data_IF_541819631698
#
_entry.id   IF_541819631698
#
_cell.length_a   1.000
_cell.length_b   1.000
_cell.length_c   1.000
_cell.angle_alpha   90.00
_cell.angle_beta   90.00
_cell.angle_gamma   90.00
#
_symmetry.space_group_name_H-M   'P 1'
#
loop_
_entity.id
_entity.type
_entity.pdbx_description
1 polymer ?
#
# COMPACT_ATOMS: atom_id res chain seq x y z
N UNK A 1 -2.23 13.60 43.56
CA UNK A 1 -1.52 13.95 42.46
C UNK A 1 -1.68 12.62 41.76
N UNK A 2 -1.90 12.39 40.42
CA UNK A 2 -1.79 11.40 39.80
C UNK A 2 -1.14 12.01 38.43
N UNK A 3 -0.04 10.89 38.20
CA UNK A 3 1.43 11.12 37.89
C UNK A 3 0.50 10.80 36.34
N UNK A 4 1.31 12.17 35.01
CA UNK A 4 0.83 12.06 34.01
C UNK A 4 1.45 10.77 33.65
N UNK A 5 0.60 9.70 32.96
CA UNK A 5 1.81 8.61 32.41
C UNK A 5 2.23 9.51 30.82
N UNK A 6 3.58 9.27 30.76
CA UNK A 6 4.51 10.04 29.12
C UNK A 6 4.03 8.80 28.46
N UNK A 7 3.30 9.19 27.04
CA UNK A 7 3.14 8.24 26.08
C UNK A 7 4.60 8.36 25.69
N UNK A 8 5.12 6.95 25.48
CA UNK A 8 6.63 6.57 24.17
C UNK A 8 6.10 6.91 23.27
N UNK A 9 6.54 7.75 22.76
CA UNK A 9 6.28 7.68 21.37
C UNK A 9 7.38 6.94 20.52
N UNK A 10 6.45 6.14 19.34
CA UNK A 10 6.92 5.00 18.61
C UNK A 10 8.30 5.22 17.66
N UNK A 11 9.06 4.22 18.10
CA UNK A 11 10.42 3.98 16.52
C UNK A 11 9.45 3.09 15.55
N UNK A 12 9.03 3.70 14.48
CA UNK A 12 8.38 3.01 13.61
C UNK A 12 9.32 2.54 12.07
N UNK A 13 9.15 1.03 12.18
CA UNK A 13 10.17 0.64 11.28
C UNK A 13 9.71 0.24 9.64
N UNK A 14 9.88 0.84 8.73
CA UNK A 14 8.95 0.08 7.20
C UNK A 14 9.98 -0.69 6.81
N UNK A 15 9.58 -2.23 6.53
CA UNK A 15 10.10 -2.95 5.93
C UNK A 15 9.78 -3.17 4.48
N UNK A 16 10.20 -3.57 3.69
CA UNK A 16 10.17 -3.60 2.03
C UNK A 16 11.28 -3.63 1.37
N UNK A 17 10.72 -4.82 0.19
CA UNK A 17 11.92 -4.82 -1.09
C UNK A 17 11.85 -3.92 -2.39
N UNK A 18 10.33 -2.65 -1.81
CA UNK A 18 10.29 -1.61 -2.65
C UNK A 18 11.61 -0.87 -2.12
N UNK A 19 11.96 0.34 -3.07
CA UNK A 19 12.67 1.23 -2.78
C UNK A 19 12.03 3.07 -1.77
N UNK A 20 12.68 3.51 -0.97
CA UNK A 20 12.14 4.42 -0.19
C UNK A 20 11.19 5.57 -0.98
N UNK A 21 11.80 5.92 -1.85
CA UNK A 21 11.20 6.61 -2.57
C UNK A 21 9.72 6.72 -3.23
N UNK A 22 9.29 5.14 -3.39
CA UNK A 22 8.05 4.62 -3.11
C UNK A 22 7.01 4.96 -2.29
N UNK A 23 7.13 4.91 -1.37
CA UNK A 23 6.28 5.71 -0.38
C UNK A 23 7.02 6.58 0.82
N UNK A 24 7.91 7.20 0.21
CA UNK A 24 8.17 8.64 0.88
C UNK A 24 6.70 9.55 1.39
N UNK A 25 6.04 9.48 0.62
CA UNK A 25 4.22 9.99 1.14
C UNK A 25 4.21 9.27 2.36
N UNK A 26 4.62 7.71 2.50
CA UNK A 26 3.88 7.89 3.98
C UNK A 26 4.86 7.73 5.27
N UNK A 27 6.09 7.75 4.23
CA UNK A 27 7.22 8.13 5.96
C UNK A 27 6.46 9.68 6.24
N UNK A 28 6.36 10.78 5.53
CA UNK A 28 6.04 12.44 5.34
C UNK A 28 4.45 12.16 6.11
N UNK A 29 3.55 11.58 5.79
CA UNK A 29 2.42 10.97 6.68
C UNK A 29 3.33 10.98 7.76
N UNK A 30 3.43 9.75 8.18
CA UNK A 30 3.63 9.48 9.76
C UNK A 30 4.51 10.41 10.82
N UNK A 31 5.28 11.12 9.53
CA UNK A 31 6.57 12.03 10.27
C UNK A 31 5.62 13.63 10.86
N UNK A 32 4.60 13.99 9.89
CA UNK A 32 3.91 15.11 9.94
C UNK A 32 2.66 15.09 10.80
N UNK A 33 1.78 14.62 10.20
CA UNK A 33 0.59 14.03 11.40
C UNK A 33 0.63 13.07 12.08
N UNK A 34 1.60 12.35 12.80
CA UNK A 34 1.45 11.40 13.50
C UNK A 34 2.49 11.85 14.26
N UNK A 35 3.41 12.80 14.27
CA UNK A 35 4.58 13.21 15.01
C UNK A 35 4.38 13.43 16.54
N UNK A 36 3.06 13.71 16.80
CA UNK A 36 2.94 13.38 18.47
C UNK A 36 2.91 12.08 18.88
N UNK A 37 3.05 10.66 17.92
CA UNK A 37 2.90 9.40 18.41
C UNK A 37 4.01 8.95 18.12
N UNK A 38 4.69 9.43 16.68
CA UNK A 38 5.69 8.76 16.27
C UNK A 38 7.47 9.67 16.46
N UNK A 39 8.31 9.28 16.82
CA UNK A 39 9.45 9.25 17.23
C UNK A 39 10.54 9.73 16.00
N UNK A 40 10.14 8.60 15.36
CA UNK A 40 11.03 8.40 13.98
C UNK A 40 10.35 7.18 13.36
N UNK A 41 10.95 7.25 11.75
CA UNK A 41 10.27 6.53 11.19
C UNK A 41 11.87 6.40 10.60
N UNK A 42 12.21 4.40 10.25
CA UNK A 42 13.50 4.56 9.71
C UNK A 42 13.00 3.46 8.56
N UNK A 43 13.66 2.98 7.17
CA UNK A 43 13.73 2.38 6.73
C UNK A 43 14.85 0.78 6.59
N UNK A 44 14.18 -0.04 6.49
CA UNK A 44 14.77 -1.44 6.64
C UNK A 44 14.58 -2.22 4.60
N UNK A 45 15.25 -2.03 4.17
CA UNK A 45 15.45 -2.62 2.67
C UNK A 45 15.22 -4.63 3.17
N UNK A 46 14.48 -5.16 2.61
CA UNK A 46 14.42 -6.41 2.30
C UNK A 46 15.12 -6.93 1.06
N UNK A 47 16.15 -7.90 1.27
CA UNK A 47 16.95 -8.27 0.05
C UNK A 47 17.41 -10.34 0.26
N UNK A 48 17.41 -10.51 -0.58
CA UNK A 48 17.61 -11.92 -0.51
C UNK A 48 19.23 -12.23 0.43
N UNK A 49 20.11 -11.14 0.66
CA UNK A 49 21.33 -11.42 1.16
C UNK A 49 21.22 -10.83 2.45
N UNK A 50 20.45 -10.00 3.35
CA UNK A 50 20.91 -9.00 4.29
C UNK A 50 19.38 -9.74 5.89
N UNK A 51 19.18 -10.26 5.63
CA UNK A 51 18.46 -11.17 5.99
C UNK A 51 18.93 -11.05 7.95
N UNK A 52 20.13 -10.98 8.39
CA UNK A 52 20.37 -11.03 9.47
C UNK A 52 20.58 -9.31 10.14
N UNK A 53 20.84 -9.12 9.06
CA UNK A 53 20.74 -7.11 9.23
C UNK A 53 19.91 -6.97 9.83
N UNK A 54 19.03 -7.00 8.61
CA UNK A 54 17.25 -6.84 8.51
C UNK A 54 16.89 -6.76 10.18
N UNK A 55 16.83 -8.65 10.24
CA UNK A 55 16.25 -9.08 11.59
C UNK A 55 16.79 -8.24 12.81
N UNK A 56 18.06 -7.79 12.84
CA UNK A 56 18.58 -7.37 13.61
C UNK A 56 17.74 -5.66 14.16
N UNK A 57 18.09 -4.94 13.16
CA UNK A 57 17.39 -3.63 12.75
C UNK A 57 15.87 -3.43 13.45
N UNK A 58 14.99 -4.58 12.79
CA UNK A 58 13.62 -4.37 12.70
C UNK A 58 13.29 -4.67 14.48
N UNK A 59 14.27 -5.23 15.21
CA UNK A 59 13.96 -5.58 16.59
C UNK A 59 14.59 -4.61 17.40
N UNK A 60 15.06 -3.30 16.79
CA UNK A 60 15.02 -2.10 16.95
C UNK A 60 13.56 -1.04 17.81
N UNK A 61 12.77 -1.85 16.51
CA UNK A 61 11.74 -0.86 16.43
C UNK A 61 10.66 -1.13 17.85
N UNK A 62 9.61 -0.42 17.41
CA UNK A 62 9.07 -0.08 18.92
C UNK A 62 7.00 -0.86 17.69
N UNK A 63 7.08 -0.35 16.55
CA UNK A 63 6.15 -0.74 16.00
C UNK A 63 6.85 -0.78 13.92
N UNK A 64 6.06 -1.94 13.71
CA UNK A 64 6.59 -2.15 12.26
C UNK A 64 5.37 -2.24 11.01
N UNK A 65 6.05 -1.89 9.98
CA UNK A 65 4.93 -1.99 8.92
C UNK A 65 6.09 -2.14 7.73
N UNK A 66 5.59 -3.87 7.00
CA UNK A 66 5.22 -4.31 6.26
C UNK A 66 5.04 -3.40 4.92
N UNK A 67 5.77 -3.16 4.38
CA UNK A 67 5.32 -2.74 2.74
C UNK A 67 5.13 -3.32 1.69
N UNK A 68 4.47 -3.21 0.54
CA UNK A 68 4.71 -3.66 -0.94
C UNK A 68 3.66 -2.72 -1.77
N UNK A 69 4.44 -2.65 -2.89
CA UNK A 69 3.64 -1.67 -3.75
C UNK A 69 3.55 -2.72 -5.54
N UNK A 70 2.41 -3.25 -5.35
CA UNK A 70 1.94 -3.87 -7.02
C UNK A 70 2.29 -3.44 -7.91
N UNK A 71 3.15 -1.90 -8.16
CA UNK A 71 4.03 -1.95 -9.13
C UNK A 71 4.97 -2.70 -9.29
N UNK A 72 5.94 -3.46 -8.83
CA UNK A 72 6.51 -4.70 -8.71
C UNK A 72 5.74 -5.94 -8.89
N UNK A 73 4.71 -6.33 -8.98
CA UNK A 73 4.39 -7.14 -9.21
C UNK A 73 3.13 -7.98 -8.63
N UNK A 74 3.08 -9.20 -7.67
CA UNK A 74 1.90 -9.68 -7.55
C UNK A 74 1.56 -9.59 -6.09
N UNK A 75 0.14 -9.44 -5.94
CA UNK A 75 -0.13 -9.33 -4.24
C UNK A 75 -0.32 -10.14 -3.47
N UNK A 76 0.25 -11.71 -3.84
CA UNK A 76 0.58 -12.70 -3.08
C UNK A 76 1.93 -12.42 -2.43
N UNK A 77 1.96 -11.75 -1.11
CA UNK A 77 2.62 -11.22 -0.18
C UNK A 77 3.10 -12.14 1.18
N UNK A 78 2.29 -13.42 1.00
CA UNK A 78 2.00 -14.26 1.95
C UNK A 78 1.43 -15.64 1.50
N UNK A 79 1.28 -16.75 2.19
CA UNK A 79 0.44 -17.87 1.98
C UNK A 79 0.43 -18.78 0.96
N UNK A 80 0.93 -18.41 -0.09
CA UNK A 80 0.94 -18.68 -1.80
C UNK A 80 2.40 -18.94 -2.17
N UNK A 81 2.15 -19.72 -3.40
CA UNK A 81 3.42 -20.34 -3.58
C UNK A 81 4.28 -19.27 -4.57
N UNK A 82 5.86 -19.22 -4.12
CA UNK A 82 6.05 -17.76 -4.36
C UNK A 82 6.00 -16.48 -3.84
N UNK A 83 5.24 -16.97 -2.91
CA UNK A 83 5.29 -15.50 -1.65
C UNK A 83 6.28 -14.57 -1.01
N UNK A 84 6.55 -13.76 -1.10
CA UNK A 84 7.74 -12.77 -0.95
C UNK A 84 7.73 -12.59 0.66
N UNK A 85 6.84 -11.99 1.53
CA UNK A 85 7.39 -12.28 3.17
C UNK A 85 6.86 -12.90 3.83
N UNK A 86 6.79 -14.42 3.28
CA UNK A 86 6.32 -15.26 4.77
C UNK A 86 7.38 -15.37 5.88
N UNK A 87 8.39 -15.19 5.79
CA UNK A 87 9.60 -15.07 6.88
C UNK A 87 9.75 -13.65 7.38
N UNK A 88 9.31 -12.96 6.72
CA UNK A 88 9.94 -11.41 7.05
C UNK A 88 8.74 -10.99 8.38
N UNK A 89 7.55 -11.23 7.58
CA UNK A 89 6.03 -11.06 8.03
C UNK A 89 5.85 -11.96 9.63
N UNK A 90 5.85 -13.32 9.64
CA UNK A 90 6.66 -14.23 10.59
C UNK A 90 7.17 -13.47 11.61
N UNK A 91 8.40 -12.97 11.54
CA UNK A 91 9.69 -12.71 11.92
C UNK A 91 9.31 -11.41 12.84
N UNK A 92 9.04 -10.46 11.89
CA UNK A 92 8.22 -9.03 12.51
C UNK A 92 6.87 -8.97 13.60
N UNK A 93 6.25 -10.37 13.59
CA UNK A 93 5.03 -10.34 14.63
C UNK A 93 5.87 -11.17 15.59
N UNK A 94 6.65 -12.22 15.45
CA UNK A 94 7.04 -12.35 16.61
C UNK A 94 8.54 -11.63 17.82
N UNK A 95 8.59 -10.19 17.11
CA UNK A 95 9.55 -9.63 18.10
C UNK A 95 9.17 -8.61 18.44
N UNK A 96 7.89 -7.90 17.44
CA UNK A 96 7.43 -6.82 17.72
C UNK A 96 5.68 -7.04 18.32
N UNK A 97 5.65 -8.16 18.35
CA UNK A 97 4.08 -8.89 18.26
C UNK A 97 3.14 -7.89 17.91
N UNK A 98 2.29 -9.04 17.30
CA UNK A 98 1.47 -8.84 16.00
C UNK A 98 0.46 -7.33 15.96
N UNK A 99 0.34 -6.92 17.39
CA UNK A 99 -0.40 -5.79 17.49
C UNK A 99 -0.14 -4.61 17.08
N UNK A 100 1.42 -4.69 17.15
CA UNK A 100 2.73 -3.41 16.52
C UNK A 100 2.81 -3.62 15.38
N UNK A 101 2.28 -4.94 14.60
CA UNK A 101 2.64 -4.85 12.96
C UNK A 101 1.40 -4.36 12.34
N UNK A 102 1.95 -3.80 11.18
CA UNK A 102 0.62 -3.40 9.91
C UNK A 102 1.38 -3.69 8.66
N UNK A 103 0.24 -4.16 7.77
CA UNK A 103 0.82 -4.58 6.49
C UNK A 103 0.41 -3.29 5.53
N UNK A 104 0.79 -3.18 4.67
CA UNK A 104 0.59 -1.74 3.84
C UNK A 104 0.90 -2.49 2.36
N UNK A 105 -0.35 -2.84 1.79
CA UNK A 105 -0.58 -2.86 0.16
C UNK A 105 -0.64 -1.17 -0.68
N UNK A 106 -0.03 -1.26 -1.41
CA UNK A 106 0.01 0.22 -2.55
C UNK A 106 -0.05 -0.21 -3.49
N UNK A 107 -0.64 0.65 -4.73
CA UNK A 107 -1.51 0.94 -6.14
C UNK A 107 -2.12 -0.41 -6.31
N UNK A 108 -2.93 -0.49 -5.19
CA UNK A 108 -4.22 -0.98 -5.60
C UNK A 108 -5.22 -0.34 -6.54
N UNK A 109 -5.81 -1.28 -7.70
CA UNK A 109 -7.06 -0.92 -8.22
C UNK A 109 -8.03 -0.43 -7.53
N UNK A 110 -8.31 -1.46 -6.35
CA UNK A 110 -9.67 -1.81 -5.75
C UNK A 110 -9.37 -1.91 -4.45
N UNK A 111 -9.92 -1.11 -3.26
CA UNK A 111 -9.47 -1.00 -1.68
C UNK A 111 -10.75 -1.06 -1.08
N UNK A 112 -11.71 -2.10 -1.67
CA UNK A 112 -12.99 -2.30 -0.85
C UNK A 112 -12.63 -3.25 0.08
N UNK A 113 -13.75 -3.32 1.04
CA UNK A 113 -14.23 -4.26 2.01
C UNK A 113 -13.89 -5.78 1.66
N UNK A 114 -14.76 -5.91 0.72
CA UNK A 114 -14.62 -7.47 -0.09
C UNK A 114 -12.91 -7.92 -0.54
N UNK A 115 -12.38 -6.76 -1.11
CA UNK A 115 -10.97 -6.77 -1.45
C UNK A 115 -10.04 -7.48 -0.19
N UNK A 116 -10.43 -6.34 0.74
CA UNK A 116 -9.73 -6.81 2.02
C UNK A 116 -9.84 -8.48 2.71
N UNK A 117 -11.04 -8.76 2.48
CA UNK A 117 -11.62 -9.78 2.76
C UNK A 117 -11.27 -10.85 1.97
N UNK A 118 -10.78 -10.42 0.54
CA UNK A 118 -10.67 -11.55 0.15
C UNK A 118 -9.08 -11.85 0.12
N UNK A 119 -8.31 -11.16 0.44
CA UNK A 119 -6.69 -10.42 0.49
C UNK A 119 -6.76 -11.54 1.42
N UNK A 120 -7.21 -11.53 3.14
CA UNK A 120 -7.20 -11.97 4.15
C UNK A 120 -6.99 -13.63 4.02
N UNK A 121 -8.71 -13.87 3.42
CA UNK A 121 -9.14 -15.05 3.66
C UNK A 121 -8.04 -16.02 2.45
N UNK A 122 -7.31 -15.29 1.57
CA UNK A 122 -5.93 -16.41 0.64
C UNK A 122 -4.93 -16.00 1.08
N UNK A 123 -4.71 -15.12 2.37
CA UNK A 123 -3.25 -14.97 2.84
C UNK A 123 -3.41 -14.91 4.25
N UNK A 124 -3.67 -15.27 5.29
CA UNK A 124 -4.40 -15.24 6.16
C UNK A 124 -3.32 -15.18 7.17
N UNK A 125 -1.81 -15.70 7.15
CA UNK A 125 -0.83 -14.46 7.59
C UNK A 125 -0.81 -13.32 7.82
N UNK A 126 -1.03 -12.63 7.16
CA UNK A 126 -1.45 -11.38 7.24
C UNK A 126 -2.47 -11.06 8.57
N UNK A 127 -3.57 -11.85 8.65
CA UNK A 127 -4.54 -11.67 9.68
C UNK A 127 -3.73 -11.99 10.67
N UNK A 128 -2.83 -13.51 10.88
CA UNK A 128 -2.14 -13.92 12.53
C UNK A 128 -0.64 -12.85 12.97
N UNK A 129 0.01 -12.23 11.76
CA UNK A 129 0.76 -11.64 12.09
C UNK A 129 0.72 -10.48 12.23
N UNK A 130 -0.02 -9.40 11.78
CA UNK A 130 -0.58 -8.08 12.09
C UNK A 130 -1.81 -7.58 12.44
N UNK A 131 -2.15 -6.41 13.28
CA UNK A 131 -2.92 -6.18 13.85
C UNK A 131 -3.99 -5.33 12.71
N UNK A 132 -2.93 -4.66 11.56
CA UNK A 132 -3.94 -4.07 10.81
C UNK A 132 -3.28 -3.90 9.07
N UNK A 133 -4.18 -4.36 8.21
CA UNK A 133 -4.22 -4.32 6.60
C UNK A 133 -4.27 -2.87 6.15
N UNK A 134 -3.88 -2.49 5.03
CA UNK A 134 -3.96 -0.99 5.09
C UNK A 134 -4.33 -1.18 3.35
N UNK A 135 -5.10 -0.92 2.49
CA UNK A 135 -4.71 -0.80 1.09
C UNK A 135 -5.12 0.58 0.43
N UNK A 136 -3.91 0.64 -0.17
CA UNK A 136 -3.63 1.98 -0.66
C UNK A 136 -3.87 2.00 -2.50
N UNK A 137 -4.62 3.08 -2.93
CA UNK A 137 -5.04 2.77 -4.37
C UNK A 137 -4.09 3.71 -4.91
N UNK A 138 -3.84 3.43 -6.23
CA UNK A 138 -2.76 4.35 -7.07
C UNK A 138 -3.03 5.51 -7.03
N UNK A 139 -3.90 6.65 -6.82
CA UNK A 139 -4.38 7.81 -6.46
C UNK A 139 -4.49 8.47 -5.16
N UNK A 140 -4.55 9.59 -4.91
CA UNK A 140 -4.74 9.95 -3.66
C UNK A 140 -4.27 9.41 -2.12
N UNK A 141 -3.47 8.92 -2.38
CA UNK A 141 -2.71 8.50 -1.41
C UNK A 141 -2.79 8.82 -0.01
N UNK A 142 -2.09 9.99 0.01
CA UNK A 142 -1.99 10.76 1.52
C UNK A 142 -3.71 10.67 2.22
N UNK A 143 -4.61 11.36 1.15
CA UNK A 143 -6.13 11.50 1.69
C UNK A 143 -6.45 10.53 2.25
N UNK A 144 -5.87 8.87 1.69
CA UNK A 144 -6.39 7.74 1.75
C UNK A 144 -5.88 7.14 3.13
N UNK A 145 -4.57 7.88 3.27
CA UNK A 145 -3.94 7.60 4.67
C UNK A 145 -4.54 8.62 6.07
N UNK A 146 -4.75 9.64 5.59
CA UNK A 146 -5.31 10.65 6.56
C UNK A 146 -6.79 9.68 6.81
N UNK A 147 -7.73 9.18 6.35
CA UNK A 147 -9.07 8.53 6.66
C UNK A 147 -8.92 7.77 7.43
N UNK A 148 -7.36 6.86 7.37
CA UNK A 148 -7.24 5.35 8.38
C UNK A 148 -6.48 5.81 9.35
N UNK A 149 -6.25 7.39 9.57
CA UNK A 149 -5.41 7.90 11.01
C UNK A 149 -6.18 7.58 12.50
N UNK A 150 -7.33 7.18 12.14
CA UNK A 150 -8.52 6.73 13.20
C UNK A 150 -8.32 5.43 13.48
N UNK A 151 -7.50 4.68 12.89
CA UNK A 151 -7.34 3.14 12.77
C UNK A 151 -6.21 2.87 13.25
N UNK A 152 -4.87 3.84 12.61
CA UNK A 152 -3.68 3.60 12.80
C UNK A 152 -3.27 4.49 14.30
N UNK A 153 -3.58 5.45 14.33
CA UNK A 153 -3.46 6.15 16.01
C UNK A 153 -3.61 5.20 16.78
N UNK A 154 -4.36 4.23 17.63
CA UNK A 154 -4.75 3.52 18.66
C UNK A 154 -3.42 2.59 18.74
N UNK A 155 -3.02 2.21 17.21
CA UNK A 155 -2.20 1.22 17.16
C UNK A 155 -0.58 1.72 17.69
N UNK A 156 -0.46 2.85 17.06
CA UNK A 156 0.68 3.32 17.68
C UNK A 156 0.56 4.22 19.20
N UNK A 157 -0.45 4.01 19.70
CA UNK A 157 -0.46 4.76 20.94
C UNK A 157 -0.76 3.67 22.25
N UNK A 158 0.11 2.06 21.28
CA UNK A 158 -0.49 1.17 22.47
C UNK A 158 0.84 1.27 23.16
N UNK A 159 0.96 1.77 24.29
CA UNK A 159 1.62 2.06 25.38
C UNK A 159 1.91 0.55 26.18
N UNK A 160 2.69 -0.84 25.76
CA UNK A 160 2.85 -1.59 26.31
C UNK A 160 4.20 -1.47 26.93
N UNK A 161 3.81 -1.38 28.52
CA UNK A 161 4.61 -1.61 29.25
C UNK A 161 5.57 -3.29 29.38
N UNK A 162 6.87 -2.97 29.21
CA UNK A 162 7.39 -3.80 29.21
C UNK A 162 8.10 -3.54 30.72
N UNK A 163 7.50 -5.09 31.31
CA UNK A 163 8.32 -5.15 32.62
C UNK A 163 8.79 -6.58 31.78
N UNK A 164 10.51 -6.61 32.19
CA UNK A 164 11.11 -7.42 32.13
C UNK A 164 10.71 -8.98 32.53
N UNK A 165 10.48 -9.73 31.56
CA UNK A 165 10.51 -11.31 31.43
C UNK A 165 11.48 -12.09 30.89
N UNK A 166 12.88 -11.85 31.52
CA UNK A 166 14.02 -12.76 30.94
C UNK A 166 13.56 -14.15 30.60
N UNK A 167 13.38 -14.28 28.99
CA UNK A 167 13.45 -15.83 28.88
C UNK A 167 14.82 -16.52 28.71
N UNK A 168 14.64 -17.43 30.31
CA UNK A 168 15.72 -17.83 30.10
C UNK A 168 15.75 -19.00 29.13
N UNK A 169 16.47 -18.95 28.47
CA UNK A 169 17.12 -20.35 27.56
C UNK A 169 17.64 -21.00 28.35
N UNK A 170 16.46 -21.99 28.42
CA UNK A 170 16.82 -23.62 29.09
C UNK A 170 18.05 -24.28 27.63
N UNK A 171 19.09 -24.40 27.98
CA UNK A 171 20.13 -25.07 27.12
C UNK A 171 19.61 -26.50 27.75
N UNK A 172 19.16 -27.77 26.97
CA UNK A 172 19.07 -28.98 27.14
C UNK A 172 20.05 -29.65 26.01
N UNK A 173 21.06 -29.91 26.39
CA UNK A 173 22.44 -30.91 25.83
C UNK A 173 21.93 -31.98 25.39
N UNK A 174 21.46 -32.57 24.77
CA UNK A 174 21.64 -34.46 24.42
C UNK A 174 22.50 -34.34 23.49
N UNK A 175 23.82 -34.96 23.86
CA UNK A 175 24.46 -35.85 23.53
C UNK A 175 24.03 -37.38 23.15
N UNK A 176 23.89 -37.91 22.07
CA UNK A 176 24.41 -39.39 21.28
C UNK A 176 24.39 -39.49 20.34
N UNK A 177 25.61 -40.18 19.79
CA UNK A 177 26.21 -40.51 18.42
C UNK A 177 25.22 -41.45 17.35
N UNK A 178 25.75 -41.18 16.40
CA UNK A 178 26.45 -42.71 15.60
C UNK A 178 26.15 -42.24 13.89
N UNK A 179 27.58 -41.84 13.84
CA UNK A 179 28.71 -42.58 13.17
C UNK A 179 28.46 -43.64 11.77
N UNK A 180 29.02 -43.30 10.85
CA UNK A 180 29.51 -44.17 9.74
C UNK A 180 28.45 -43.68 8.34
N UNK A 181 29.02 -43.63 7.01
CA UNK A 181 29.96 -43.93 6.60
C UNK A 181 30.17 -42.89 5.50
N UNK A 182 31.72 -43.50 4.89
CA UNK A 182 32.55 -42.57 4.01
C UNK A 182 32.09 -42.84 2.63
N UNK A 183 32.77 -42.01 1.76
CA UNK A 183 33.20 -41.98 0.37
C UNK A 183 31.86 -41.56 -0.68
N UNK A 184 32.29 -41.23 -1.45
CA UNK A 184 33.48 -40.69 -2.33
C UNK A 184 33.36 -39.60 -3.71
N UNK A 185 34.81 -39.49 -3.89
CA UNK A 185 34.60 -38.26 -4.86
C UNK A 185 34.32 -38.34 -6.13
N UNK A 186 33.64 -37.66 -7.37
CA UNK A 186 34.51 -37.86 -8.12
C UNK A 186 33.86 -36.21 -8.94
N UNK A 187 34.87 -35.19 -9.15
CA UNK A 187 35.16 -34.52 -10.09
C UNK A 187 34.66 -34.96 -11.54
N UNK A 188 34.04 -33.92 -12.02
CA UNK A 188 33.87 -33.94 -13.91
C UNK A 188 33.58 -32.88 -14.60
N UNK A 189 35.00 -31.72 -14.44
CA UNK A 189 35.36 -30.72 -15.63
C UNK A 189 34.96 -31.82 -16.92
N UNK A 190 33.92 -30.91 -17.57
CA UNK A 190 33.79 -30.98 -18.95
C UNK A 190 33.92 -29.42 -19.40
N UNK A 191 34.91 -29.37 -20.28
CA UNK A 191 34.95 -28.31 -21.13
C UNK A 191 34.67 -28.39 -22.81
N UNK A 192 33.67 -27.51 -23.06
CA UNK A 192 33.85 -26.85 -24.79
C UNK A 192 33.46 -25.79 -25.25
N UNK A 193 34.12 -25.09 -25.73
CA UNK A 193 34.46 -23.99 -26.99
C UNK A 193 32.92 -24.69 -27.97
N UNK A 194 32.83 -23.59 -28.20
CA UNK A 194 32.98 -22.13 -28.74
C UNK A 194 31.97 -21.36 -29.72
N UNK A 195 32.41 -20.56 -31.29
CA UNK A 195 31.62 -19.42 -30.85
C UNK A 195 30.73 -19.28 -32.11
N UNK A 196 30.10 -18.21 -31.85
CA UNK A 196 29.10 -17.30 -32.81
C UNK A 196 29.32 -15.52 -33.02
N UNK A 197 29.92 -15.43 -33.60
CA UNK A 197 30.01 -13.77 -33.92
C UNK A 197 29.29 -13.15 -35.19
N UNK A 198 28.15 -12.45 -35.44
CA UNK A 198 28.03 -12.02 -36.54
C UNK A 198 27.60 -10.36 -36.43
N UNK A 199 28.52 -9.79 -36.80
CA UNK A 199 28.88 -8.59 -37.35
C UNK A 199 28.29 -8.01 -38.52
N UNK A 200 27.85 -7.18 -39.00
CA UNK A 200 27.49 -6.08 -40.08
C UNK A 200 26.81 -4.87 -39.77
N UNK A 201 28.03 -3.99 -39.24
CA UNK A 201 27.57 -3.04 -40.67
C UNK A 201 26.68 -2.51 -41.34
N UNK A 202 26.40 -0.94 -41.77
CA UNK A 202 27.17 0.01 -41.63
C UNK A 202 26.30 1.37 -41.80
N UNK A 203 26.80 2.70 -41.76
CA UNK A 203 26.20 3.95 -42.21
C UNK A 203 24.88 4.61 -42.46
N UNK A 204 24.56 5.40 -41.88
CA UNK A 204 23.71 6.72 -42.08
C UNK A 204 24.46 7.48 -43.12
N UNK A 205 24.62 8.36 -43.81
CA UNK A 205 23.15 9.73 -43.10
C UNK A 205 22.45 10.28 -43.37
N UNK A 206 21.30 11.48 -43.39
CA UNK A 206 21.22 12.70 -43.53
C UNK A 206 20.04 12.85 -45.13
N UNK A 207 19.54 14.19 -44.64
CA UNK A 207 18.45 15.09 -45.30
C UNK A 207 17.26 14.49 -46.32
N UNK A 208 16.25 15.81 -46.11
CA UNK A 208 15.57 16.98 -45.70
C UNK A 208 13.75 16.70 -46.06
N UNK A 209 13.77 17.88 -45.76
CA UNK A 209 12.29 17.71 -45.79
C UNK A 209 10.91 18.46 -46.84
N UNK A 210 9.99 18.06 -47.37
CA UNK A 210 9.40 18.42 -48.19
C UNK A 210 7.72 18.62 -48.18
N UNK A 211 7.61 19.70 -48.51
CA UNK A 211 6.40 20.73 -48.83
C UNK A 211 5.07 19.92 -49.10
N UNK A 212 3.76 19.80 -48.30
CA UNK A 212 2.56 19.91 -49.27
C UNK A 212 2.29 19.58 -50.64
N UNK A 213 1.31 19.17 -50.83
CA UNK A 213 0.20 18.53 -51.55
C UNK A 213 -1.23 17.91 -51.38
N UNK A 214 -1.82 19.12 -51.59
CA UNK A 214 -3.37 19.14 -51.96
C UNK A 214 -4.44 17.44 -51.68
N UNK A 215 -5.51 18.19 -50.86
CA UNK A 215 -6.43 17.03 -50.65
C UNK A 215 -6.91 16.14 -52.13
N UNK A 216 -7.01 15.25 -51.71
CA UNK A 216 -7.60 14.04 -53.03
C UNK A 216 -9.06 13.89 -52.71
N UNK A 217 -9.50 14.54 -53.48
CA UNK A 217 -11.52 14.14 -54.07
C UNK A 217 -11.38 12.31 -53.98
N UNK A 218 -11.91 11.87 -53.14
CA UNK A 218 -12.80 10.52 -53.05
C UNK A 218 -13.51 10.69 -53.81
N UNK A 219 -13.72 10.28 -54.92
CA UNK A 219 -15.31 9.76 -55.74
C UNK A 219 -16.21 8.67 -54.68
N UNK A 220 -17.17 8.65 -54.38
CA UNK A 220 -17.69 7.56 -54.01
C UNK A 220 -19.07 7.05 -54.96
N UNK A 221 -18.14 5.82 -54.90
CA UNK A 221 -18.76 4.88 -56.28
C UNK A 221 -19.96 4.39 -55.64
N UNK A 222 -21.24 4.77 -55.88
CA UNK A 222 -22.44 3.88 -55.71
C UNK A 222 -22.65 2.49 -55.70
N UNK A 223 -21.91 1.70 -54.39
CA UNK A 223 -22.19 0.29 -54.91
C UNK A 223 -21.83 0.12 -53.15
N UNK A 224 -22.66 0.33 -52.04
CA UNK A 224 -23.15 0.23 -50.61
C UNK A 224 -23.88 -1.44 -50.71
N UNK A 225 -23.27 -2.29 -50.06
CA UNK A 225 -23.39 -3.57 -49.42
C UNK A 225 -24.61 -3.26 -48.68
N UNK A 226 -26.21 -4.23 -48.50
CA UNK A 226 -26.67 -4.00 -47.31
C UNK A 226 -26.35 -3.96 -46.11
N UNK A 227 -26.44 -2.80 -45.78
CA UNK A 227 -26.12 -2.52 -43.74
C UNK A 227 -26.49 -3.42 -43.02
N UNK A 228 -26.17 -4.55 -42.11
CA UNK A 228 -26.74 -5.34 -41.73
C UNK A 228 -27.59 -4.92 -40.59
N UNK A 229 -29.51 -5.41 -40.43
CA UNK A 229 -29.90 -4.44 -40.32
C UNK A 229 -29.48 -5.08 -38.29
N UNK A 230 -29.36 -6.02 -38.25
CA UNK A 230 -29.13 -6.65 -36.85
C UNK A 230 -28.29 -5.80 -35.82
N UNK A 231 -27.15 -5.30 -36.60
CA UNK A 231 -25.76 -4.61 -36.27
C UNK A 231 -26.81 -3.05 -35.57
N UNK A 232 -27.21 -2.79 -36.72
CA UNK A 232 -27.68 -1.38 -36.55
C UNK A 232 -28.56 -1.63 -34.90
N UNK A 233 -29.45 -2.62 -34.67
CA UNK A 233 -30.65 -2.50 -33.51
C UNK A 233 -29.58 -3.08 -32.35
N UNK A 234 -28.54 -3.65 -32.13
CA UNK A 234 -27.83 -3.70 -31.60
C UNK A 234 -27.03 -2.29 -30.75
N UNK A 235 -27.12 -1.51 -31.79
CA UNK A 235 -26.19 -0.26 -32.02
C UNK A 235 -27.37 1.01 -30.76
N UNK A 236 -28.73 0.60 -31.61
CA UNK A 236 -29.77 1.68 -31.04
C UNK A 236 -29.52 0.99 -29.52
N UNK A 237 -29.76 -0.79 -29.52
CA UNK A 237 -30.03 -0.89 -27.33
C UNK A 237 -28.92 -0.39 -26.66
N UNK A 238 -27.96 -0.14 -27.21
CA UNK A 238 -26.81 0.58 -26.80
C UNK A 238 -26.14 1.77 -26.51
N UNK A 239 -27.24 2.54 -27.13
CA UNK A 239 -27.64 3.72 -27.55
C UNK A 239 -28.18 4.38 -25.97
N UNK A 240 -29.46 3.48 -26.26
CA UNK A 240 -30.08 3.90 -25.16
C UNK A 240 -29.93 3.55 -23.79
N UNK A 241 -29.22 2.53 -23.40
CA UNK A 241 -28.50 2.11 -22.49
C UNK A 241 -27.86 3.35 -21.96
N UNK A 242 -26.96 3.44 -22.38
CA UNK A 242 -25.84 4.89 -22.55
C UNK A 242 -27.03 6.01 -22.19
N UNK A 243 -27.61 6.16 -22.73
CA UNK A 243 -28.56 7.86 -22.46
C UNK A 243 -29.07 7.13 -20.80
N UNK A 244 -29.75 5.94 -20.29
CA UNK A 244 -30.25 5.93 -19.11
C UNK A 244 -29.17 5.90 -17.50
N UNK A 245 -28.07 5.46 -18.16
CA UNK A 245 -26.96 5.79 -17.41
C UNK A 245 -26.69 7.07 -17.28
N UNK A 246 -26.71 7.47 -18.39
CA UNK A 246 -26.00 9.03 -18.75
C UNK A 246 -27.04 10.14 -17.18
N UNK A 247 -28.52 9.97 -17.74
CA UNK A 247 -29.76 10.48 -16.94
C UNK A 247 -29.69 9.86 -15.26
N UNK A 248 -28.89 8.82 -15.07
CA UNK A 248 -29.11 8.12 -13.50
C UNK A 248 -27.83 8.71 -13.44
N UNK A 249 -26.59 9.10 -13.77
CA UNK A 249 -25.28 9.63 -13.22
C UNK A 249 -25.89 11.04 -12.70
N UNK A 250 -26.48 12.21 -13.43
CA UNK A 250 -26.84 13.44 -13.90
C UNK A 250 -27.38 13.53 -12.25
N UNK A 251 -28.30 12.39 -12.27
CA UNK A 251 -29.64 12.42 -11.05
C UNK A 251 -28.76 12.40 -9.63
N UNK A 252 -28.03 11.68 -9.85
CA UNK A 252 -27.26 10.99 -8.65
C UNK A 252 -25.80 12.36 -8.14
N UNK A 253 -25.41 12.93 -9.00
CA UNK A 253 -24.90 13.83 -9.27
C UNK A 253 -25.12 15.33 -8.13
N UNK A 254 -27.12 15.47 -8.84
CA UNK A 254 -27.43 16.35 -8.24
C UNK A 254 -27.85 16.30 -6.77
N UNK A 255 -28.17 15.24 -6.28
CA UNK A 255 -28.50 14.55 -5.06
C UNK A 255 -27.50 14.73 -3.76
N UNK A 256 -26.02 14.85 -4.52
CA UNK A 256 -24.70 14.48 -4.09
C UNK A 256 -24.38 16.14 -3.64
N UNK A 257 -24.80 17.08 -4.55
CA UNK A 257 -24.20 18.17 -4.45
C UNK A 257 -25.22 19.05 -3.56
N UNK A 258 -26.61 18.47 -3.32
CA UNK A 258 -27.63 18.49 -1.89
C UNK A 258 -27.09 18.80 -1.12
N UNK A 259 -27.02 17.29 -1.17
CA UNK A 259 -26.29 16.63 0.61
C UNK A 259 -24.94 17.35 1.07
N UNK A 260 -24.44 17.75 0.44
CA UNK A 260 -23.04 18.83 0.21
C UNK A 260 -23.40 20.46 0.92
N UNK A 261 -24.53 20.40 0.02
CA UNK A 261 -24.82 22.04 0.70
C UNK A 261 -25.38 21.92 2.44
N UNK A 262 -26.56 21.08 2.56
CA UNK A 262 -26.48 20.57 3.67
C UNK A 262 -25.98 20.99 4.96
N UNK A 263 -24.89 19.45 4.42
CA UNK A 263 -23.58 19.46 5.27
C UNK A 263 -23.36 20.76 5.50
N UNK A 264 -22.73 21.37 5.10
CA UNK A 264 -21.97 22.91 5.00
C UNK A 264 -22.75 23.64 5.96
N UNK A 265 -24.08 23.59 5.63
CA UNK A 265 -24.86 24.22 6.48
C UNK A 265 -24.63 23.97 7.75
N UNK A 266 -24.98 23.04 8.20
CA UNK A 266 -25.07 22.13 9.17
C UNK A 266 -23.62 22.57 9.96
N UNK A 267 -22.08 22.35 9.37
CA UNK A 267 -21.48 22.68 10.08
C UNK A 267 -21.09 24.26 10.32
N UNK A 268 -21.79 25.32 9.39
CA UNK A 268 -22.24 26.71 9.90
C UNK A 268 -22.97 27.22 10.76
N UNK A 269 -23.73 26.24 11.07
CA UNK A 269 -24.81 26.47 12.32
C UNK A 269 -23.95 25.67 13.71
N UNK A 270 -23.35 24.50 13.66
CA UNK A 270 -22.31 24.38 14.71
C UNK A 270 -21.41 25.29 15.00
N UNK A 271 -20.53 25.98 14.08
CA UNK A 271 -19.72 26.78 14.41
C UNK A 271 -20.35 28.16 14.97
N UNK A 272 -21.52 28.57 14.80
CA UNK A 272 -22.11 29.58 14.93
C UNK A 272 -22.88 29.48 16.93
N UNK A 273 -23.05 28.17 17.06
CA UNK A 273 -23.36 27.78 18.63
C UNK A 273 -22.05 27.55 19.16
N UNK A 274 -20.86 27.04 18.51
CA UNK A 274 -19.93 27.24 19.10
C UNK A 274 -18.87 28.78 20.04
N UNK A 275 -19.51 29.72 18.55
CA UNK A 275 -18.82 30.80 18.95
C UNK A 275 -19.64 31.84 20.05
N UNK A 276 -21.34 31.16 20.02
CA UNK A 276 -22.07 31.42 21.01
C UNK A 276 -21.76 31.01 22.39
N UNK A 277 -21.24 30.34 22.42
CA UNK A 277 -21.01 29.11 23.83
C UNK A 277 -19.87 29.71 24.72
N UNK A 278 -19.08 29.90 23.55
CA UNK A 278 -17.63 30.50 23.98
C UNK A 278 -17.29 31.76 24.96
N UNK A 279 -18.38 32.94 23.66
CA UNK A 279 -18.84 33.87 24.31
C UNK A 279 -19.21 34.13 25.81
N UNK A 280 -20.68 33.05 26.17
CA UNK A 280 -20.90 33.05 27.37
C UNK A 280 -20.33 32.93 28.61
N UNK A 281 -19.10 31.78 28.13
CA UNK A 281 -17.85 30.96 29.22
C UNK A 281 -17.32 32.05 29.62
N UNK A 282 -16.64 33.01 28.47
CA UNK A 282 -15.59 34.05 28.94
C UNK A 282 -16.46 35.21 29.46
N UNK A 283 -18.16 35.51 29.44
CA UNK A 283 -18.79 36.82 30.18
C UNK A 283 -18.90 36.13 31.95
N UNK A 284 -19.15 34.91 32.26
CA UNK A 284 -19.09 34.07 33.44
C UNK A 284 -17.92 34.26 33.89
N UNK A 285 -16.95 34.18 33.45
CA UNK A 285 -15.86 34.24 33.92
C UNK A 285 -15.41 36.04 34.44
N UNK A 286 -15.46 36.27 33.43
CA UNK A 286 -15.16 38.20 33.77
C UNK A 286 -16.43 38.79 35.09
N UNK A 287 -17.33 37.84 34.99
CA UNK A 287 -18.57 38.47 36.30
C UNK A 287 -17.74 37.89 37.38
N UNK A 288 -16.57 37.11 37.38
CA UNK A 288 -16.29 36.00 38.87
C UNK A 288 -14.77 36.47 39.43
N UNK A 289 -14.26 37.72 38.38
CA UNK A 289 -13.16 38.88 39.21
C UNK A 289 -13.62 40.13 39.72
#
# INVERSE_FOLDING_TARGET
MKRAKASSRQIVGISSRCQQDQFQWMIDMLTSHLSELVTEVKYYPITNENSDEWKKEVKGCSFGILYHSLKHGRINITDVEGSLYDKELLYMSQCLDKENVMVVLDDLEQTTEEETKRILRTQPSIKHCSSLLLLTAKKDKENYFLFQIDAISPLLNTVKSRSSSAFAIKNTSSTEARSLCDGDSTETHVNRRGPGTTRVNRRGPGTTPASISAPVAISLGADAAPINNQVVEMLTRVLSSVEQITTKISNQTEQLEEFKKEHQANISRLNQQFEIFKKEVIQQLQGLL
#
